data_IF_108009572049
#
_entry.id   IF_108009572049
#
_cell.length_a   1.000
_cell.length_b   1.000
_cell.length_c   1.000
_cell.angle_alpha   90.00
_cell.angle_beta   90.00
_cell.angle_gamma   90.00
#
_symmetry.space_group_name_H-M   'P 1'
#
loop_
_entity.id
_entity.type
_entity.pdbx_description
1 polymer ?
#
# COMPACT_ATOMS: atom_id res chain seq x y z
N UNK A 1 -4.64 1.28 -9.46
CA UNK A 1 -5.18 0.59 -8.13
C UNK A 1 -5.96 0.46 -7.31
N UNK A 2 -6.75 0.02 -6.56
CA UNK A 2 -7.89 0.68 -5.91
C UNK A 2 -7.71 -0.22 -4.26
N UNK A 3 -8.04 0.73 -3.17
CA UNK A 3 -8.21 -0.01 -1.84
C UNK A 3 -9.20 -0.71 -1.60
N UNK A 4 -9.66 -1.35 -0.50
CA UNK A 4 -10.66 -2.37 -0.51
C UNK A 4 -12.10 -1.57 0.22
N UNK A 5 -13.15 -1.83 0.01
CA UNK A 5 -14.49 -1.38 0.45
C UNK A 5 -15.16 -2.37 1.27
N UNK A 6 -14.74 -1.60 2.57
CA UNK A 6 -15.27 -1.92 4.24
C UNK A 6 -14.46 -3.16 4.23
N UNK A 7 -14.91 -4.21 4.70
CA UNK A 7 -14.27 -5.20 5.05
C UNK A 7 -14.61 -6.50 3.85
N UNK A 8 -15.88 -6.06 2.95
CA UNK A 8 -16.30 -6.78 1.74
C UNK A 8 -15.90 -7.24 0.82
N UNK A 9 -15.35 -6.31 -0.02
CA UNK A 9 -14.51 -6.61 -1.42
C UNK A 9 -13.00 -6.26 -1.04
N UNK A 10 -12.33 -7.02 -1.53
CA UNK A 10 -10.55 -6.69 -1.40
C UNK A 10 -10.19 -5.91 -2.30
N UNK A 11 -8.69 -5.42 -2.25
CA UNK A 11 -8.42 -4.50 -2.99
C UNK A 11 -7.47 -5.32 -4.48
N UNK A 12 -7.51 -4.08 -4.98
CA UNK A 12 -6.47 -4.43 -6.50
C UNK A 12 -5.52 -3.63 -6.69
N UNK A 13 -4.37 -4.25 -7.22
CA UNK A 13 -2.92 -3.81 -7.58
C UNK A 13 -2.79 -4.37 -8.98
N UNK A 14 -2.90 -3.58 -9.67
CA UNK A 14 -2.19 -3.88 -11.00
C UNK A 14 -1.10 -2.98 -11.46
N UNK A 15 -0.43 -3.18 -12.43
CA UNK A 15 0.86 -2.78 -13.52
C UNK A 15 0.76 -3.37 -14.79
N UNK A 16 0.65 -2.92 -15.41
CA UNK A 16 1.13 -2.43 -17.31
C UNK A 16 -0.34 -4.03 -17.70
N UNK A 17 -1.09 -3.80 -17.65
CA UNK A 17 -2.35 -4.82 -17.63
C UNK A 17 -1.94 -6.18 -16.86
N UNK A 18 -1.49 -6.62 -15.89
CA UNK A 18 -0.98 -7.80 -15.36
C UNK A 18 -1.42 -7.11 -13.72
N UNK A 19 -2.00 -8.16 -13.21
CA UNK A 19 -2.56 -7.82 -12.30
C UNK A 19 -2.30 -8.70 -10.79
N UNK A 20 -1.55 -7.96 -10.11
CA UNK A 20 -0.47 -8.57 -9.31
C UNK A 20 -1.62 -8.99 -8.16
N UNK A 21 -2.02 -8.18 -7.42
CA UNK A 21 -3.09 -8.63 -6.06
C UNK A 21 -4.52 -8.29 -6.46
N UNK A 22 -5.56 -9.67 -6.24
CA UNK A 22 -6.96 -9.25 -6.37
C UNK A 22 -7.84 -10.59 -5.24
N UNK A 23 -8.83 -9.68 -5.09
CA UNK A 23 -9.84 -11.23 -4.68
C UNK A 23 -9.88 -12.40 -5.42
N UNK A 24 -9.58 -12.31 -6.88
CA UNK A 24 -10.10 -13.38 -7.76
C UNK A 24 -8.61 -14.22 -7.32
N UNK A 25 -7.43 -13.63 -7.58
CA UNK A 25 -6.07 -14.38 -7.23
C UNK A 25 -5.84 -15.29 -6.02
N UNK A 26 -6.49 -14.68 -4.87
CA UNK A 26 -6.63 -15.22 -3.66
C UNK A 26 -5.58 -14.89 -3.22
N UNK A 27 -5.13 -13.26 -2.78
CA UNK A 27 -3.83 -13.26 -2.45
C UNK A 27 -3.85 -12.36 -2.21
N UNK A 28 -5.21 -11.33 -1.69
CA UNK A 28 -5.81 -10.03 -0.49
C UNK A 28 -5.93 -10.53 -0.01
N UNK A 29 -5.81 -10.08 1.61
CA UNK A 29 -6.05 -9.70 3.17
C UNK A 29 -6.36 -8.05 3.38
N UNK A 30 -6.89 -8.85 4.92
CA UNK A 30 -7.29 -7.87 5.55
C UNK A 30 -5.41 -6.51 6.03
N UNK A 31 -5.66 -5.67 5.96
CA UNK A 31 -4.58 -4.93 6.38
C UNK A 31 -4.00 -3.89 5.22
N UNK A 32 -2.67 -4.02 5.05
CA UNK A 32 -1.81 -3.95 4.06
C UNK A 32 -1.64 -4.88 2.66
N UNK A 33 -2.21 -4.75 1.49
CA UNK A 33 -1.87 -5.37 0.70
C UNK A 33 -0.86 -4.96 -0.52
N UNK A 34 0.29 -5.58 -0.31
CA UNK A 34 1.86 -4.54 -0.54
C UNK A 34 2.51 -5.73 -1.74
N UNK A 35 2.71 -5.28 -2.84
CA UNK A 35 3.46 -5.54 -4.06
C UNK A 35 5.03 -5.01 -4.10
N UNK A 36 5.73 -5.99 -4.23
CA UNK A 36 7.41 -4.93 -4.36
C UNK A 36 7.55 -5.35 -6.06
N UNK A 37 7.71 -4.05 -6.92
CA UNK A 37 8.29 -4.41 -8.35
C UNK A 37 9.31 -4.26 -8.41
N UNK A 38 10.50 -4.85 -9.34
CA UNK A 38 11.70 -3.90 -9.69
C UNK A 38 11.91 -3.14 -10.56
N UNK A 39 11.77 -1.73 -9.89
CA UNK A 39 11.67 -0.46 -10.81
C UNK A 39 12.26 -0.55 -12.17
N UNK A 40 13.02 -1.27 -12.77
CA UNK A 40 14.02 -1.40 -14.29
C UNK A 40 13.26 -2.17 -15.17
N UNK A 41 13.08 -3.46 -14.67
CA UNK A 41 12.05 -4.46 -15.61
C UNK A 41 10.90 -4.63 -15.72
N UNK A 42 10.54 -4.28 -14.14
CA UNK A 42 8.57 -4.02 -14.19
C UNK A 42 8.30 -5.27 -13.50
N UNK A 43 9.10 -5.95 -13.24
CA UNK A 43 8.66 -7.77 -13.01
C UNK A 43 7.84 -7.17 -11.23
N UNK A 44 7.13 -8.24 -10.74
CA UNK A 44 6.17 -8.83 -9.44
C UNK A 44 8.11 -9.67 -8.66
N UNK A 45 8.53 -8.66 -7.50
CA UNK A 45 9.32 -9.67 -7.00
C UNK A 45 8.75 -10.53 -6.02
N UNK A 46 8.14 -9.64 -5.64
CA UNK A 46 7.05 -10.48 -4.38
C UNK A 46 5.69 -10.15 -4.13
N UNK A 47 4.39 -10.38 -3.91
CA UNK A 47 3.11 -9.76 -3.24
C UNK A 47 2.54 -10.57 -2.04
N UNK A 48 2.12 -9.83 -0.85
CA UNK A 48 1.98 -10.71 0.45
C UNK A 48 0.88 -9.27 1.05
N UNK A 49 -0.27 -9.99 1.73
CA UNK A 49 -1.03 -8.99 2.76
C UNK A 49 -0.50 -8.99 4.36
N UNK A 50 -0.68 -8.14 4.82
CA UNK A 50 -0.20 -8.22 6.45
C UNK A 50 -1.25 -7.65 7.42
N UNK A 51 -2.37 -8.44 8.08
CA UNK A 51 -3.09 -8.21 8.89
C UNK A 51 -2.62 -6.89 9.89
N UNK A 52 -2.97 -6.22 9.73
CA UNK A 52 -2.64 -4.68 10.82
C UNK A 52 -3.56 -4.48 11.53
N UNK A 53 -4.94 -5.37 11.65
CA UNK A 53 -5.61 -5.47 12.98
C UNK A 53 -5.57 -6.47 13.81
N UNK A 54 -5.38 -7.67 13.24
CA UNK A 54 -4.74 -8.72 14.28
C UNK A 54 -3.60 -9.36 14.34
N UNK A 55 -2.89 -8.98 13.44
CA UNK A 55 -1.31 -10.04 13.19
C UNK A 55 -0.22 -9.21 13.69
N UNK A 56 1.22 -9.70 13.35
CA UNK A 56 2.34 -9.06 14.10
C UNK A 56 2.75 -8.06 12.94
N UNK A 57 3.24 -7.30 13.48
CA UNK A 57 3.68 -5.58 12.35
C UNK A 57 5.27 -6.23 12.46
N UNK A 58 5.44 -7.08 13.24
CA UNK A 58 7.01 -7.29 12.78
C UNK A 58 7.47 -8.12 11.45
N UNK A 59 5.92 -8.99 10.82
CA UNK A 59 6.28 -9.78 9.67
C UNK A 59 6.30 -8.64 8.33
N UNK A 60 5.83 -7.78 8.52
CA UNK A 60 5.96 -6.27 7.73
C UNK A 60 7.30 -5.70 7.60
N UNK A 61 7.74 -5.65 9.08
CA UNK A 61 9.31 -5.24 8.93
C UNK A 61 10.21 -6.21 8.40
N UNK A 62 10.36 -7.46 8.43
CA UNK A 62 10.93 -8.01 7.89
C UNK A 62 10.87 -7.91 6.22
N UNK A 63 9.94 -8.16 6.22
CA UNK A 63 9.30 -8.04 4.54
C UNK A 63 10.08 -6.93 3.86
N UNK A 64 9.96 -5.37 4.39
CA UNK A 64 10.12 -3.91 3.84
C UNK A 64 12.08 -3.78 4.05
N UNK A 65 11.94 -4.33 5.25
CA UNK A 65 13.48 -3.92 5.32
C UNK A 65 14.76 -4.27 4.86
N UNK A 66 14.49 -5.34 4.21
CA UNK A 66 15.54 -6.05 2.40
C UNK A 66 15.70 -5.58 1.45
N UNK A 67 14.65 -4.47 1.53
CA UNK A 67 14.12 -3.74 0.15
C UNK A 67 15.65 -3.10 -0.65
N UNK A 68 15.98 -3.60 -1.54
CA UNK A 68 17.17 -3.07 -3.11
C UNK A 68 16.43 -1.37 -3.25
N UNK A 69 17.09 -0.88 -2.89
CA UNK A 69 17.10 0.63 -4.12
C UNK A 69 16.60 0.56 -5.16
N UNK A 70 15.44 1.22 -5.49
CA UNK A 70 14.78 1.57 -7.04
C UNK A 70 13.73 0.11 -6.87
N UNK A 71 13.37 -0.69 -5.85
CA UNK A 71 12.53 -1.51 -5.58
C UNK A 71 11.22 -0.30 -5.57
N UNK A 72 9.98 -0.61 -6.20
CA UNK A 72 8.71 0.21 -6.20
C UNK A 72 7.90 -0.61 -5.04
N UNK A 73 7.46 0.38 -4.18
CA UNK A 73 6.41 -0.60 -2.93
C UNK A 73 4.86 -0.44 -3.41
N UNK A 74 3.77 -0.98 -4.07
CA UNK A 74 2.53 -0.56 -3.96
C UNK A 74 2.25 -0.88 -2.88
N UNK A 75 0.95 -0.17 -2.18
CA UNK A 75 0.07 -0.46 -0.97
C UNK A 75 -1.42 -0.08 -0.86
N UNK A 76 -2.21 -1.10 -0.95
CA UNK A 76 -3.47 -0.68 -0.89
C UNK A 76 -4.07 -1.06 0.37
N UNK A 77 -5.36 -0.79 1.49
CA UNK A 77 -5.58 -0.84 2.73
C UNK A 77 -6.85 -1.57 2.29
N UNK A 78 -7.04 -2.71 3.16
CA UNK A 78 -8.23 -3.25 3.56
C UNK A 78 -8.66 -3.46 4.95
N UNK A 79 -10.11 -3.02 4.52
CA UNK A 79 -10.67 -2.81 6.22
C UNK A 79 -9.66 -1.84 7.12
N UNK A 80 -8.78 -2.46 7.57
CA UNK A 80 -7.79 -1.91 8.80
C UNK A 80 -6.78 -1.85 8.48
N UNK A 81 -6.02 -1.39 7.88
CA UNK A 81 -4.03 -0.57 7.52
C UNK A 81 -3.57 -0.34 8.89
N UNK A 82 -4.11 0.38 10.08
CA UNK A 82 -3.38 1.12 10.60
C UNK A 82 -3.30 0.11 12.54
N UNK A 83 -3.97 -0.14 13.00
CA UNK A 83 -4.34 -0.77 14.22
C UNK A 83 -2.96 -1.13 14.94
N UNK A 84 -2.23 -1.87 14.38
CA UNK A 84 -0.67 -2.29 14.68
C UNK A 84 0.13 -1.63 14.71
N UNK A 85 -0.03 -0.40 13.16
CA UNK A 85 1.43 0.45 13.07
C UNK A 85 1.98 1.20 14.15
N UNK A 86 2.99 1.24 14.48
CA UNK A 86 3.99 1.95 15.15
C UNK A 86 4.91 2.27 14.54
N UNK A 87 5.27 3.60 15.31
CA UNK A 87 6.56 4.71 15.12
C UNK A 87 7.66 4.00 13.93
N UNK A 88 7.88 2.72 14.08
CA UNK A 88 9.00 2.40 12.77
C UNK A 88 8.10 1.47 11.56
N UNK A 89 7.18 1.25 11.78
CA UNK A 89 6.28 0.98 10.43
C UNK A 89 6.02 2.75 9.57
N UNK A 90 5.74 3.52 10.70
CA UNK A 90 5.44 5.18 9.64
C UNK A 90 6.44 5.34 9.53
N UNK A 91 8.04 5.26 10.15
CA UNK A 91 9.03 5.53 9.64
C UNK A 91 9.26 5.60 8.07
N UNK A 92 9.11 4.07 7.91
CA UNK A 92 9.80 3.10 6.90
C UNK A 92 8.88 3.44 5.81
N UNK A 93 7.60 4.09 5.72
CA UNK A 93 6.87 3.96 4.82
C UNK A 93 7.09 5.87 4.64
N UNK A 94 7.22 6.61 5.32
CA UNK A 94 7.61 7.81 5.65
C UNK A 94 9.37 7.73 4.21
N UNK A 95 10.00 6.65 4.55
CA UNK A 95 11.88 6.79 4.37
C UNK A 95 10.81 6.62 2.67
N UNK A 96 9.89 5.56 2.00
CA UNK A 96 9.61 5.05 0.85
C UNK A 96 8.99 6.10 -0.11
N UNK A 97 8.25 7.22 0.98
CA UNK A 97 7.66 8.63 0.32
C UNK A 97 6.59 8.92 0.82
N UNK A 98 6.05 8.56 1.64
CA UNK A 98 4.83 9.07 1.92
C UNK A 98 4.54 9.72 3.17
N UNK A 99 3.71 10.79 2.60
CA UNK A 99 3.16 11.81 3.41
C UNK A 99 1.96 11.54 4.54
N UNK A 100 1.48 10.46 3.74
CA UNK A 100 -0.04 10.34 4.95
C UNK A 100 0.10 8.80 6.03
N UNK A 101 1.31 8.33 5.80
CA UNK A 101 1.23 7.64 6.77
C UNK A 101 1.54 7.61 8.50
N UNK A 102 2.02 8.70 8.79
CA UNK A 102 2.25 9.49 9.77
C UNK A 102 0.67 9.59 10.85
N UNK A 103 -0.54 9.88 9.96
CA UNK A 103 -1.85 10.42 9.97
C UNK A 103 -2.70 9.25 10.11
N UNK A 104 -2.15 7.87 9.30
CA UNK A 104 -2.79 7.20 8.92
C UNK A 104 -3.44 6.42 10.36
N UNK A 105 -4.62 6.16 10.14
CA UNK A 105 -5.69 5.66 11.81
C UNK A 105 -6.61 4.65 10.99
N UNK A 106 -7.36 4.06 12.16
CA UNK A 106 -8.40 3.16 12.34
C UNK A 106 -9.73 2.82 10.99
N UNK A 107 -9.33 2.05 10.42
CA UNK A 107 -9.96 2.08 9.17
C UNK A 107 -10.11 3.49 7.90
N UNK A 108 -8.73 3.86 8.10
CA UNK A 108 -8.81 4.89 6.84
C UNK A 108 -8.78 3.53 5.36
N UNK A 109 -9.37 4.62 4.62
CA UNK A 109 -9.21 4.23 3.13
C UNK A 109 -7.38 4.64 2.63
N UNK A 110 -6.75 3.51 2.30
CA UNK A 110 -5.34 4.02 1.65
C UNK A 110 -4.49 3.61 0.61
N UNK A 111 -4.09 4.56 -0.35
CA UNK A 111 -3.55 3.59 -1.40
C UNK A 111 -2.01 4.51 -1.82
N UNK A 112 -0.90 3.89 -1.88
CA UNK A 112 0.23 4.29 -2.06
C UNK A 112 1.39 3.33 -2.96
N UNK A 113 1.98 4.52 -3.51
CA UNK A 113 3.31 3.63 -4.85
C UNK A 113 4.35 4.67 -4.25
N UNK A 114 5.46 3.91 -3.40
CA UNK A 114 6.51 4.65 -3.06
C UNK A 114 7.60 3.69 -3.81
N UNK A 115 8.84 3.97 -3.10
CA UNK A 115 9.79 3.67 -3.85
C UNK A 115 11.33 3.53 -2.92
N UNK A 116 12.26 2.58 -2.67
CA UNK A 116 13.54 2.45 -1.84
C UNK A 116 14.45 3.39 -2.93
N UNK A 117 14.47 4.40 -1.41
CA UNK A 117 15.67 5.56 -2.61
C UNK A 117 15.32 6.63 -3.06
N UNK A 118 13.96 6.86 -2.63
CA UNK A 118 13.10 8.32 -3.25
C UNK A 118 13.71 8.93 -2.20
N UNK A 119 14.03 10.65 -3.07
CA UNK A 119 14.45 12.16 -2.10
C UNK A 119 13.48 12.46 -2.09
N UNK A 120 12.22 12.86 -2.93
CA UNK A 120 11.10 13.23 -2.67
C UNK A 120 9.81 12.46 -2.29
N UNK A 121 8.84 13.08 -1.70
CA UNK A 121 7.65 12.81 -2.08
C UNK A 121 6.70 12.05 -2.78
N UNK A 122 5.98 10.95 -2.70
CA UNK A 122 5.54 10.08 -3.45
C UNK A 122 4.31 10.74 -4.16
N UNK A 123 4.19 11.16 -5.42
CA UNK A 123 3.24 11.97 -6.36
C UNK A 123 1.74 10.53 -5.74
N UNK A 124 2.11 9.35 -5.80
CA UNK A 124 1.30 8.34 -6.05
C UNK A 124 0.33 8.10 -4.30
N UNK A 125 -0.05 8.99 -4.21
CA UNK A 125 -0.62 8.90 -2.70
C UNK A 125 -2.05 9.28 -2.72
N UNK A 126 -3.17 8.36 -2.20
CA UNK A 126 -4.06 8.96 -1.68
C UNK A 126 -4.78 8.74 -0.34
N UNK A 127 -5.36 9.32 0.45
CA UNK A 127 -6.10 8.31 1.50
C UNK A 127 -7.55 9.26 1.72
N UNK A 128 -7.98 8.81 2.78
CA UNK A 128 -9.29 9.06 2.71
C UNK A 128 -9.58 8.76 4.44
N UNK A 129 -10.12 9.66 5.90
CA UNK A 129 -9.96 8.99 7.12
C UNK A 129 -11.36 8.52 7.13
N UNK A 130 -11.56 7.86 8.23
CA UNK A 130 -12.55 6.99 8.52
C UNK A 130 -13.27 8.04 9.61
N UNK A 131 -14.62 8.70 9.68
CA UNK A 131 -15.14 9.77 10.54
C UNK A 131 -16.57 9.10 10.13
N UNK A 132 -17.22 8.94 10.80
CA UNK A 132 -18.68 8.62 11.10
C UNK A 132 -19.72 9.55 10.42
N UNK A 133 -19.44 10.86 9.91
CA UNK A 133 -20.38 12.01 9.54
C UNK A 133 -20.03 11.87 7.49
N UNK A 134 -18.79 11.25 6.89
CA UNK A 134 -18.62 11.38 5.68
C UNK A 134 -18.29 10.06 5.14
N UNK A 135 -18.52 8.93 5.97
CA UNK A 135 -18.00 7.61 5.81
C UNK A 135 -19.34 7.06 4.97
N UNK A 136 -18.85 6.21 3.62
CA UNK A 136 -19.78 6.31 2.74
C UNK A 136 -20.47 4.61 2.82
N UNK A 137 -19.80 4.00 3.76
CA UNK A 137 -20.50 2.44 4.64
C UNK A 137 -20.41 2.56 6.26
N UNK A 138 -21.21 1.70 6.45
CA UNK A 138 -21.61 1.68 8.22
C UNK A 138 -20.19 1.80 8.88
N UNK A 139 -19.55 2.61 8.94
CA UNK A 139 -18.16 2.39 10.09
C UNK A 139 -17.04 2.67 8.87
N UNK A 140 -16.74 2.60 7.96
CA UNK A 140 -15.84 2.34 6.74
C UNK A 140 -15.72 3.63 5.77
N UNK A 141 -14.48 4.35 5.33
CA UNK A 141 -14.99 5.61 3.96
C UNK A 141 -15.04 4.99 2.79
N UNK A 142 -14.80 5.66 1.84
CA UNK A 142 -15.24 4.82 0.72
C UNK A 142 -13.84 4.51 0.17
N UNK A 143 -14.07 3.50 -1.04
CA UNK A 143 -12.57 2.74 -1.65
C UNK A 143 -12.27 3.85 -2.37
N UNK A 144 -10.39 3.87 -2.66
CA UNK A 144 -10.10 4.51 -2.82
C UNK A 144 -9.69 4.06 -4.36
N UNK A 145 -9.46 4.90 -5.25
CA UNK A 145 -8.98 4.80 -7.03
C UNK A 145 -7.83 5.70 -7.43
N UNK A 146 -6.36 5.13 -7.54
CA UNK A 146 -5.51 5.86 -8.69
C UNK A 146 -5.01 5.12 -9.25
N UNK A 147 -4.57 5.57 -10.64
CA UNK A 147 -4.11 5.37 -11.52
C UNK A 147 -2.82 6.56 -12.11
N UNK A 148 -2.28 5.92 -12.71
CA UNK A 148 -0.74 6.54 -13.64
C UNK A 148 0.22 6.22 -13.96
N UNK A 149 1.64 6.68 -14.39
CA UNK A 149 2.62 6.63 -14.87
C UNK A 149 3.88 6.77 -14.42
N UNK A 150 4.81 5.27 -13.51
CA UNK A 150 5.43 5.59 -13.24
C UNK A 150 7.02 5.40 -13.92
N UNK A 151 7.96 7.08 -14.07
CA UNK A 151 8.69 7.32 -14.82
C UNK A 151 9.85 5.19 -14.70
N UNK A 152 10.16 4.72 -15.41
CA UNK A 152 11.12 3.80 -15.60
C UNK A 152 12.23 4.20 -15.25
N UNK A 153 12.86 3.70 -13.94
CA UNK A 153 14.32 3.96 -13.57
C UNK A 153 15.27 3.09 -15.17
N UNK A 154 15.97 4.83 -15.30
CA UNK A 154 17.12 4.15 -16.24
C UNK A 154 18.38 3.24 -15.62
N UNK A 155 18.68 1.93 -16.55
CA UNK A 155 20.30 1.50 -15.74
C UNK A 155 20.82 2.43 -15.77
N UNK A 156 21.62 3.47 -15.17
CA UNK A 156 22.63 4.12 -15.47
C UNK A 156 23.80 3.63 -16.19
N UNK A 157 24.02 4.13 -16.99
CA UNK A 157 25.17 3.94 -17.97
C UNK A 157 26.70 4.22 -17.57
#
# INVERSE_FOLDING_TARGET
MVSGAANVIGPKICLEDKMLMSSVKDNVGRGLNIALVNGVSGELIEARAFDMWAGDVNDLLKFIRPLHEGTLVFVASYDDPATKMNEETRKLFSDLGSKNVKDLAFRDSWVFVGAKGVQNKSPFEQHVKNSRHTNKYEGWPEALEMEGCIPRRSTAS
#
